data_IF_639471504587
#
_entry.id   IF_639471504587
#
_cell.length_a   1.000
_cell.length_b   1.000
_cell.length_c   1.000
_cell.angle_alpha   90.00
_cell.angle_beta   90.00
_cell.angle_gamma   90.00
#
_symmetry.space_group_name_H-M   'P 1'
#
loop_
_entity.id
_entity.type
_entity.pdbx_description
1 polymer ?
#
# COMPACT_ATOMS: atom_id res chain seq x y z
N UNK A 1 -39.14 -1.08 -61.71
CA UNK A 1 -39.43 -0.66 -60.32
C UNK A 1 -38.44 -1.12 -58.89
N UNK A 2 -37.75 -0.34 -58.36
CA UNK A 2 -36.70 -0.99 -57.50
C UNK A 2 -36.88 -0.48 -56.30
N UNK A 3 -37.10 -1.90 -55.41
CA UNK A 3 -37.66 -1.64 -53.80
C UNK A 3 -36.41 -1.25 -53.31
N UNK A 4 -36.62 -0.36 -53.04
CA UNK A 4 -35.23 0.25 -51.52
C UNK A 4 -35.95 -0.02 -50.13
N UNK A 5 -35.48 -0.91 -49.38
CA UNK A 5 -35.75 -1.44 -48.28
C UNK A 5 -34.87 -0.55 -47.07
N UNK A 6 -35.32 0.40 -46.50
CA UNK A 6 -34.25 1.38 -45.30
C UNK A 6 -34.66 0.52 -44.44
N UNK A 7 -33.17 0.11 -43.64
CA UNK A 7 -32.84 -0.11 -42.63
C UNK A 7 -32.87 0.95 -41.85
N UNK A 8 -33.91 0.68 -40.85
CA UNK A 8 -33.94 1.79 -39.22
C UNK A 8 -33.18 1.00 -38.23
N UNK A 9 -31.72 1.57 -38.47
CA UNK A 9 -30.94 1.27 -37.04
C UNK A 9 -31.51 2.42 -36.07
N UNK A 10 -32.40 1.59 -34.61
CA UNK A 10 -32.54 2.32 -33.97
C UNK A 10 -31.24 2.26 -32.96
N UNK A 11 -30.88 3.25 -32.66
CA UNK A 11 -30.37 3.84 -32.10
C UNK A 11 -30.49 4.19 -30.36
N UNK A 12 -29.97 2.93 -29.69
CA UNK A 12 -30.30 2.86 -28.42
C UNK A 12 -29.64 3.61 -27.76
N UNK A 13 -29.90 5.11 -27.49
CA UNK A 13 -28.97 6.30 -26.51
C UNK A 13 -29.14 5.90 -24.94
N UNK A 14 -28.31 5.27 -24.47
CA UNK A 14 -27.80 4.84 -23.20
C UNK A 14 -27.96 5.83 -22.86
N UNK A 15 -28.19 6.54 -21.82
CA UNK A 15 -27.56 7.60 -20.71
C UNK A 15 -26.61 7.19 -20.31
N UNK A 16 -25.48 7.29 -20.22
CA UNK A 16 -24.42 6.46 -19.33
C UNK A 16 -24.10 7.92 -18.09
N UNK A 17 -25.21 7.52 -16.99
CA UNK A 17 -25.01 8.25 -16.46
C UNK A 17 -23.85 7.14 -15.50
N UNK A 18 -22.62 8.22 -15.56
CA UNK A 18 -21.35 7.63 -15.03
C UNK A 18 -21.66 8.10 -13.50
N UNK A 19 -22.68 7.73 -12.55
CA UNK A 19 -22.53 7.71 -11.15
C UNK A 19 -21.25 8.02 -10.45
N UNK A 20 -19.78 8.49 -10.82
CA UNK A 20 -19.16 8.94 -9.68
C UNK A 20 -19.66 8.15 -8.21
N UNK A 21 -19.39 6.71 -8.30
CA UNK A 21 -19.76 6.14 -6.73
C UNK A 21 -18.04 5.70 -6.62
N UNK A 22 -17.01 6.54 -6.57
CA UNK A 22 -15.43 6.51 -6.17
C UNK A 22 -15.81 6.24 -4.84
N UNK A 23 -16.75 5.57 -3.70
CA UNK A 23 -16.81 5.58 -2.55
C UNK A 23 -16.33 4.67 -1.90
N UNK A 24 -15.32 4.33 -1.15
CA UNK A 24 -14.47 3.29 -0.04
C UNK A 24 -14.61 2.20 -1.01
N UNK A 25 -13.56 2.39 -1.92
CA UNK A 25 -12.81 0.52 -1.73
C UNK A 25 -12.58 0.73 0.00
N UNK A 26 -12.48 -0.16 0.60
CA UNK A 26 -11.50 -0.51 1.62
C UNK A 26 -10.24 -0.87 1.49
N UNK A 27 -9.51 0.22 1.71
CA UNK A 27 -8.13 -0.52 1.62
C UNK A 27 -7.79 -1.90 2.42
N UNK A 28 -7.25 -3.04 1.32
CA UNK A 28 -7.22 -3.92 2.07
C UNK A 28 -6.17 -4.06 3.43
N UNK A 29 -6.13 -4.19 4.16
CA UNK A 29 -4.95 -4.37 5.50
C UNK A 29 -3.43 -5.19 4.19
N UNK A 30 -2.92 -3.65 4.21
CA UNK A 30 -1.67 -3.83 3.67
C UNK A 30 -0.72 -4.50 4.30
N UNK A 31 -0.69 -6.10 3.57
CA UNK A 31 0.77 -6.66 4.27
C UNK A 31 1.47 -6.39 3.08
N UNK A 32 2.68 -5.58 3.57
CA UNK A 32 4.21 -5.22 3.07
C UNK A 32 5.29 -6.34 3.05
N UNK A 33 5.68 -7.14 2.09
CA UNK A 33 6.07 -8.44 2.16
C UNK A 33 5.82 -9.44 3.74
N UNK A 34 4.80 -9.56 3.44
CA UNK A 34 4.19 -10.10 4.85
C UNK A 34 4.48 -9.91 6.14
N UNK A 35 4.61 -8.63 6.45
CA UNK A 35 4.82 -7.79 7.48
C UNK A 35 3.39 -7.55 7.43
N UNK A 36 3.20 -7.38 8.72
CA UNK A 36 1.80 -6.91 9.60
C UNK A 36 2.59 -5.52 9.74
N UNK A 37 1.36 -4.44 9.34
CA UNK A 37 1.50 -2.87 9.31
C UNK A 37 1.13 -2.43 10.95
N UNK A 38 1.06 -3.49 11.70
CA UNK A 38 1.07 -3.20 13.23
C UNK A 38 3.11 -3.03 13.47
N UNK A 39 3.46 -1.83 14.23
CA UNK A 39 4.52 -1.89 14.83
C UNK A 39 4.84 -3.16 15.82
N UNK A 40 5.84 -4.18 15.12
CA UNK A 40 5.97 -5.49 16.20
C UNK A 40 7.94 -5.47 16.59
N UNK A 41 8.52 -5.47 17.49
CA UNK A 41 9.71 -5.85 18.25
C UNK A 41 10.33 -7.58 17.57
N UNK A 42 9.33 -8.34 17.65
CA UNK A 42 9.53 -9.45 17.41
C UNK A 42 9.31 -10.17 16.07
N UNK A 43 8.36 -8.98 15.63
CA UNK A 43 8.06 -10.00 13.86
C UNK A 43 8.99 -9.31 12.87
N UNK A 44 9.78 -9.66 12.40
CA UNK A 44 10.94 -10.11 11.60
C UNK A 44 10.58 -10.22 10.29
N UNK A 45 10.64 -9.22 9.11
CA UNK A 45 10.49 -10.07 8.04
C UNK A 45 11.83 -10.54 6.93
N UNK A 46 11.98 -11.95 6.07
CA UNK A 46 13.31 -12.11 6.08
C UNK A 46 12.93 -11.63 4.17
N UNK A 47 13.97 -10.95 3.54
CA UNK A 47 14.66 -10.73 1.99
C UNK A 47 14.68 -11.78 1.86
N UNK A 48 13.82 -11.99 0.40
CA UNK A 48 13.81 -13.97 -0.32
C UNK A 48 15.02 -13.99 -0.88
N UNK A 49 16.08 -13.17 -1.39
CA UNK A 49 16.56 -13.22 -2.38
C UNK A 49 18.36 -13.58 -1.02
N UNK A 50 18.63 -12.53 -0.30
CA UNK A 50 19.64 -12.83 0.48
C UNK A 50 19.85 -13.68 1.88
N UNK A 51 18.40 -13.86 2.23
CA UNK A 51 17.64 -14.17 3.71
C UNK A 51 18.17 -13.43 4.71
N UNK A 52 18.33 -11.91 4.26
CA UNK A 52 18.75 -11.51 5.57
C UNK A 52 17.40 -10.82 6.59
N UNK A 53 17.48 -10.92 7.52
CA UNK A 53 16.18 -10.39 8.29
C UNK A 53 16.52 -9.18 8.82
N UNK A 54 15.40 -8.08 8.94
CA UNK A 54 15.11 -6.78 9.19
C UNK A 54 13.53 -6.74 9.89
N UNK A 55 13.51 -5.38 10.66
CA UNK A 55 12.09 -5.27 11.21
C UNK A 55 11.52 -4.03 10.13
N UNK A 56 10.66 -4.17 9.80
CA UNK A 56 9.77 -3.06 8.13
C UNK A 56 8.72 -2.70 9.42
N UNK A 57 8.52 -1.37 9.63
CA UNK A 57 7.54 -0.58 9.80
C UNK A 57 7.11 0.27 8.67
N UNK A 58 5.87 0.77 8.99
CA UNK A 58 5.03 1.46 7.94
C UNK A 58 3.60 1.38 8.13
N UNK A 59 2.95 2.46 7.21
CA UNK A 59 1.74 3.06 7.95
C UNK A 59 0.28 2.03 7.22
N UNK A 60 -0.47 2.17 8.18
CA UNK A 60 -1.15 0.67 7.95
C UNK A 60 -3.19 1.01 6.68
N UNK A 61 -2.40 2.43 6.12
CA UNK A 61 -3.08 3.17 5.07
C UNK A 61 -2.13 3.41 4.18
N UNK A 62 -0.88 2.73 3.97
CA UNK A 62 -0.37 3.35 2.77
C UNK A 62 -0.76 2.29 1.65
N UNK A 63 -0.76 3.62 0.20
CA UNK A 63 -1.01 3.32 -0.68
C UNK A 63 -0.33 3.12 -1.95
N UNK A 64 -0.58 2.59 -2.70
CA UNK A 64 0.74 2.59 -3.96
C UNK A 64 0.61 3.54 -4.66
N UNK A 65 2.16 3.99 -4.79
CA UNK A 65 2.27 5.05 -5.23
C UNK A 65 2.64 6.62 -4.69
N UNK A 66 2.02 6.66 -3.13
CA UNK A 66 2.01 7.37 -2.48
C UNK A 66 3.90 7.50 -2.03
N UNK A 67 3.49 8.98 -1.63
CA UNK A 67 5.01 9.71 -1.10
C UNK A 67 5.21 9.40 -0.19
N UNK A 68 6.23 8.49 0.55
CA UNK A 68 6.63 7.89 1.90
C UNK A 68 8.17 8.68 2.18
N UNK A 69 8.77 8.84 3.38
CA UNK A 69 10.05 9.01 4.08
C UNK A 69 10.60 7.89 4.47
N UNK A 70 11.61 7.43 3.58
CA UNK A 70 12.25 6.47 4.04
C UNK A 70 13.23 6.30 4.71
N UNK A 71 13.41 5.63 5.92
CA UNK A 71 14.38 5.71 7.29
C UNK A 71 15.35 4.35 7.56
N UNK A 72 16.31 4.52 6.91
CA UNK A 72 17.20 3.37 7.43
C UNK A 72 17.87 3.38 8.34
N UNK A 73 17.18 2.35 9.66
CA UNK A 73 17.48 2.56 11.11
C UNK A 73 18.80 1.63 11.47
N UNK A 74 20.09 1.51 11.47
CA UNK A 74 21.20 0.88 11.56
C UNK A 74 21.23 0.76 13.14
N UNK A 75 21.56 -0.32 13.31
CA UNK A 75 22.57 -0.69 14.89
C UNK A 75 23.77 -0.78 14.24
N UNK A 76 24.41 -0.43 15.62
CA UNK A 76 25.90 -0.94 15.93
C UNK A 76 26.60 -1.85 16.08
N UNK A 77 28.10 -2.56 16.44
CA UNK A 77 28.56 -2.83 16.75
C UNK A 77 28.20 -3.07 18.30
N UNK A 78 27.77 -4.44 18.83
CA UNK A 78 27.49 -4.53 20.33
C UNK A 78 26.11 -4.19 20.70
N UNK A 79 25.41 -4.09 19.89
CA UNK A 79 23.63 -3.72 19.61
C UNK A 79 23.40 -4.91 18.75
N UNK A 80 21.57 -4.58 18.82
CA UNK A 80 20.97 -5.73 18.13
C UNK A 80 19.69 -4.89 17.27
N UNK A 81 19.01 -5.01 16.40
CA UNK A 81 17.89 -4.52 15.68
C UNK A 81 16.74 -3.72 16.52
N UNK A 82 16.33 -4.69 17.58
CA UNK A 82 14.93 -4.45 18.50
C UNK A 82 15.52 -3.78 19.49
N UNK A 83 16.52 -3.48 19.88
CA UNK A 83 17.46 -1.64 20.62
C UNK A 83 17.44 -0.94 19.88
N UNK A 84 17.93 -1.31 19.27
CA UNK A 84 18.31 0.21 18.10
C UNK A 84 17.05 1.14 17.89
N UNK A 85 16.03 -0.11 17.61
CA UNK A 85 14.08 0.69 17.85
C UNK A 85 13.72 1.09 18.59
N UNK A 86 14.04 0.66 19.72
CA UNK A 86 13.55 1.86 20.78
C UNK A 86 14.47 2.69 21.33
N UNK A 87 15.61 2.90 21.02
CA UNK A 87 16.33 4.11 21.28
C UNK A 87 15.75 5.31 20.14
N UNK A 88 15.39 4.77 18.96
CA UNK A 88 14.97 5.58 17.78
C UNK A 88 13.65 5.21 17.59
N UNK A 89 12.61 5.74 18.00
CA UNK A 89 11.15 4.48 18.17
C UNK A 89 10.59 5.74 17.23
N UNK A 90 10.83 5.37 15.98
CA UNK A 90 10.31 6.36 14.81
C UNK A 90 9.21 5.31 13.80
N UNK A 91 8.81 4.21 15.02
CA UNK A 91 7.66 3.45 14.56
C UNK A 91 6.23 4.22 15.01
N UNK A 92 6.62 5.07 16.23
CA UNK A 92 5.57 5.94 16.95
C UNK A 92 4.87 6.78 15.90
N UNK A 93 6.06 7.37 15.17
CA UNK A 93 5.57 8.46 14.24
C UNK A 93 5.06 7.87 12.92
N UNK A 94 4.99 6.78 12.25
CA UNK A 94 5.40 6.41 11.00
C UNK A 94 3.77 6.98 10.39
N UNK A 95 2.71 7.22 11.05
CA UNK A 95 1.41 6.95 10.21
C UNK A 95 1.23 9.18 10.01
N UNK A 96 1.96 9.87 11.23
CA UNK A 96 2.10 10.92 10.66
C UNK A 96 2.80 11.70 10.11
N UNK A 97 3.93 11.36 9.65
CA UNK A 97 4.91 11.22 8.57
C UNK A 97 5.33 10.58 7.49
N UNK A 98 4.50 9.45 7.60
CA UNK A 98 4.58 8.72 6.35
C UNK A 98 5.57 8.08 6.27
N UNK A 99 6.40 7.28 7.27
CA UNK A 99 7.88 6.93 7.42
C UNK A 99 7.34 5.52 7.35
N UNK A 100 8.11 5.10 6.43
CA UNK A 100 8.78 3.38 6.25
C UNK A 100 10.07 3.26 6.62
#
# INVERSE_FOLDING_TARGET
MSKHYVLFLAFLLIPSTTTGVAWLEAQQPSTLLDAPCTASADTQVTEPVTGRTYLLDYPCDLRADEEVTFILNLHGGGSFGTWQRRYFPAFDQKERHRLV
#
